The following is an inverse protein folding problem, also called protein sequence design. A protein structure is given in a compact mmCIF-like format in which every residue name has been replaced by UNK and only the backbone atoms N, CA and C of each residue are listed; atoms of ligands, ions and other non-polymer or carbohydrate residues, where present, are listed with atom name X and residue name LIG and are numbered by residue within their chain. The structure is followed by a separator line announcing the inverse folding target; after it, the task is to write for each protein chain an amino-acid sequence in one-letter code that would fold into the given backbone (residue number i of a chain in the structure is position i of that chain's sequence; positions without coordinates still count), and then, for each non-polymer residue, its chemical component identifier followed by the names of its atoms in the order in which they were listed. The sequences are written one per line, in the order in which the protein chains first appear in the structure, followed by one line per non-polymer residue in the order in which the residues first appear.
data_IF_323729281950
#
_entry.id   IF_323729281950
#
_cell.length_a   1.000
_cell.length_b   1.000
_cell.length_c   1.000
_cell.angle_alpha   90.00
_cell.angle_beta   90.00
_cell.angle_gamma   90.00
#
_symmetry.space_group_name_H-M   'P 1'
#
loop_
_entity.id
_entity.type
_entity.pdbx_description
1 polymer ?
#
# COMPACT_ATOMS: atom_id res chain seq x y z
N UNK A 1 32.97 3.64 37.75
CA UNK A 1 32.27 3.75 36.68
C UNK A 1 31.08 3.56 36.92
N UNK A 2 30.45 4.45 36.55
CA UNK A 2 28.45 4.38 36.85
C UNK A 2 27.98 3.73 36.26
N UNK A 3 27.59 2.63 36.17
CA UNK A 3 26.97 2.09 35.13
C UNK A 3 25.38 2.61 35.49
N UNK A 4 25.37 3.15 33.98
CA UNK A 4 23.96 3.88 34.13
C UNK A 4 22.67 3.12 33.81
N UNK A 5 21.75 2.62 34.69
CA UNK A 5 21.20 1.95 34.86
C UNK A 5 20.04 2.38 33.72
N UNK A 6 19.76 1.49 32.35
CA UNK A 6 18.86 2.23 31.50
C UNK A 6 17.57 1.76 32.57
N UNK A 7 16.47 2.40 32.38
CA UNK A 7 15.07 2.02 32.77
C UNK A 7 14.56 1.55 32.12
N UNK A 8 13.99 0.36 32.56
CA UNK A 8 13.33 -0.58 31.78
C UNK A 8 11.82 -0.54 31.50
N UNK A 9 11.12 -0.65 31.09
CA UNK A 9 9.62 -0.69 31.08
C UNK A 9 9.06 -1.83 30.09
N UNK A 10 7.70 -2.91 30.93
CA UNK A 10 7.64 -3.98 29.97
C UNK A 10 6.37 -3.45 29.03
N UNK A 11 6.39 -3.89 27.56
CA UNK A 11 5.22 -3.29 26.63
C UNK A 11 4.13 -3.93 26.50
N UNK A 12 3.05 -3.41 26.99
CA UNK A 12 1.52 -3.87 27.35
C UNK A 12 1.13 -5.07 25.89
N UNK A 13 1.67 -4.62 24.89
CA UNK A 13 1.36 -4.85 23.44
C UNK A 13 2.43 -6.60 23.62
N UNK A 14 3.53 -6.23 23.22
CA UNK A 14 4.11 -7.59 22.77
C UNK A 14 4.93 -8.23 24.37
N UNK A 15 4.41 -7.70 25.48
CA UNK A 15 4.80 -8.06 26.94
C UNK A 15 6.70 -8.32 26.85
N UNK A 16 7.34 -7.63 26.08
CA UNK A 16 8.87 -7.58 26.27
C UNK A 16 9.17 -6.48 27.12
N UNK A 17 10.20 -6.48 28.00
CA UNK A 17 10.84 -5.09 28.49
C UNK A 17 11.18 -4.99 27.68
N UNK A 18 11.66 -3.35 27.40
CA UNK A 18 12.27 -2.37 26.62
C UNK A 18 13.00 -1.40 26.91
N UNK A 19 13.86 -0.64 26.76
CA UNK A 19 14.47 0.71 27.33
C UNK A 19 13.15 2.10 27.58
N UNK A 20 12.82 2.73 28.29
CA UNK A 20 12.13 4.03 28.01
C UNK A 20 12.46 4.50 26.82
N UNK A 21 13.30 5.14 26.29
CA UNK A 21 13.60 5.93 25.09
C UNK A 21 12.60 5.14 23.82
N UNK A 22 12.20 3.57 24.04
CA UNK A 22 11.41 3.13 23.18
C UNK A 22 9.86 3.48 22.96
N UNK A 23 9.24 4.03 24.27
CA UNK A 23 8.38 4.78 24.88
C UNK A 23 7.69 5.86 24.12
N UNK A 24 6.82 5.99 23.66
CA UNK A 24 6.38 7.92 23.07
C UNK A 24 5.32 8.33 23.76
N UNK A 25 5.10 9.17 24.40
CA UNK A 25 4.66 9.72 25.08
C UNK A 25 2.99 10.54 24.53
N UNK A 26 1.92 10.32 24.42
CA UNK A 26 0.57 11.07 23.58
C UNK A 26 0.12 11.84 24.41
N UNK A 27 -1.08 11.99 23.89
CA UNK A 27 -1.92 12.97 24.82
C UNK A 27 -3.27 12.17 24.89
N UNK A 28 -3.92 12.30 25.67
CA UNK A 28 -5.14 11.71 26.29
C UNK A 28 -6.03 11.27 25.36
N UNK A 29 -6.11 12.30 24.38
CA UNK A 29 -7.08 12.25 23.51
C UNK A 29 -6.97 11.63 22.29
N UNK A 30 -5.47 11.04 22.49
CA UNK A 30 -4.92 9.93 21.24
C UNK A 30 -5.42 8.47 20.75
N UNK A 31 -6.63 8.72 20.43
CA UNK A 31 -7.59 7.32 20.27
C UNK A 31 -6.50 6.42 19.15
N UNK A 32 -5.58 5.77 19.61
CA UNK A 32 -4.77 4.77 18.54
C UNK A 32 -5.83 3.13 18.60
N UNK A 33 -6.11 3.50 17.16
CA UNK A 33 -6.85 2.41 16.94
C UNK A 33 -6.86 0.32 17.38
N UNK A 34 -5.51 0.60 17.73
CA UNK A 34 -4.77 -0.71 17.93
C UNK A 34 -5.37 -0.82 19.53
N UNK A 35 -5.47 -0.01 20.31
CA UNK A 35 -5.46 -0.24 21.94
C UNK A 35 -4.44 -0.50 22.67
N UNK A 36 -3.40 -0.89 22.41
CA UNK A 36 -2.12 -0.85 22.87
C UNK A 36 -1.58 0.36 23.31
N UNK A 37 -2.50 1.35 24.20
CA UNK A 37 -1.85 2.75 24.65
C UNK A 37 -2.09 2.30 25.96
N UNK A 38 -0.19 2.24 26.77
CA UNK A 38 -0.24 1.98 28.38
C UNK A 38 -0.23 3.32 28.47
N UNK A 39 -1.42 3.74 29.83
CA UNK A 39 -1.38 4.44 30.71
C UNK A 39 -0.16 4.36 31.82
N UNK A 40 0.95 5.11 31.86
CA UNK A 40 1.92 5.64 33.01
C UNK A 40 2.16 7.38 33.49
N UNK A 41 2.20 7.13 34.75
CA UNK A 41 2.90 8.34 35.26
C UNK A 41 2.03 9.84 34.48
N UNK A 42 0.58 9.62 34.48
CA UNK A 42 -0.12 10.46 33.82
C UNK A 42 -0.31 11.02 32.33
N UNK A 43 0.12 10.32 31.93
CA UNK A 43 0.31 9.83 30.12
C UNK A 43 0.12 8.51 29.72
N UNK A 44 -0.51 8.47 28.56
CA UNK A 44 -1.23 7.71 27.58
C UNK A 44 0.38 7.25 26.94
N UNK A 45 1.10 6.09 26.79
CA UNK A 45 2.38 5.89 26.08
C UNK A 45 2.28 4.54 25.54
N UNK A 46 2.78 4.35 24.12
CA UNK A 46 3.18 3.53 23.05
C UNK A 46 4.79 2.44 23.11
N UNK A 47 4.56 1.82 22.49
CA UNK A 47 5.91 1.25 22.55
C UNK A 47 6.28 0.79 20.99
N UNK A 48 7.10 1.77 20.97
CA UNK A 48 7.56 2.48 19.44
C UNK A 48 7.69 1.68 18.07
N UNK A 49 8.72 0.49 18.70
CA UNK A 49 8.47 -0.91 18.11
C UNK A 49 7.36 -1.57 17.53
N UNK A 50 6.75 -1.61 18.60
CA UNK A 50 5.14 -2.31 18.47
C UNK A 50 4.53 -1.62 17.19
N UNK A 51 4.16 -0.37 17.43
CA UNK A 51 3.33 0.89 16.85
C UNK A 51 4.12 0.29 14.90
N UNK A 52 5.74 1.19 15.33
CA UNK A 52 6.33 0.81 13.55
C UNK A 52 5.46 -0.88 12.73
N UNK A 53 5.36 -1.93 13.59
CA UNK A 53 4.83 -3.31 13.39
C UNK A 53 4.14 -3.04 12.46
N UNK A 54 2.86 -2.40 13.78
CA UNK A 54 1.31 -2.39 13.25
C UNK A 54 0.91 -1.78 12.32
N UNK A 55 1.93 -0.60 11.79
CA UNK A 55 2.29 0.15 11.12
C UNK A 55 2.13 -0.12 9.87
N UNK A 56 3.46 -1.38 9.74
CA UNK A 56 3.74 -1.80 8.63
C UNK A 56 3.03 -3.01 8.40
N UNK A 57 2.76 -3.50 8.99
CA UNK A 57 1.58 -4.75 8.61
C UNK A 57 0.01 -4.35 8.06
N UNK A 58 -0.70 -2.76 8.41
CA UNK A 58 -1.77 -2.56 7.76
C UNK A 58 -0.92 -2.01 6.51
N UNK A 59 0.64 -1.37 6.40
CA UNK A 59 0.85 -0.99 5.02
C UNK A 59 0.83 -2.76 3.85
N UNK A 60 1.51 -3.51 4.42
CA UNK A 60 1.85 -4.52 3.72
C UNK A 60 0.07 -5.34 3.56
N UNK A 61 -0.82 -5.02 3.77
CA UNK A 61 -2.17 -5.55 4.00
C UNK A 61 -3.12 -4.12 3.20
N UNK A 62 -2.54 -3.21 2.83
CA UNK A 62 -3.31 -1.74 2.13
C UNK A 62 -2.85 -1.77 0.62
N UNK A 63 -1.36 -2.40 0.83
CA UNK A 63 -0.42 -2.49 -0.80
C UNK A 63 -0.99 -3.79 -1.21
N UNK A 64 -1.29 -5.04 -0.37
CA UNK A 64 -2.00 -6.35 -1.33
C UNK A 64 -3.45 -6.31 -1.70
N UNK A 65 -3.74 -5.05 -1.12
CA UNK A 65 -5.61 -5.03 -1.61
C UNK A 65 -5.58 -4.00 -2.63
N UNK A 66 -4.27 -3.12 -2.71
CA UNK A 66 -3.99 -2.25 -4.05
C UNK A 66 -3.50 -3.32 -5.31
N UNK A 67 -3.11 -4.11 -4.88
CA UNK A 67 -2.48 -4.94 -6.08
C UNK A 67 -3.76 -5.62 -6.63
N UNK A 68 -4.38 -6.26 -5.99
CA UNK A 68 -5.77 -6.99 -6.67
C UNK A 68 -6.72 -5.61 -7.10
N UNK A 69 -6.93 -4.78 -6.84
CA UNK A 69 -7.56 -3.76 -7.63
C UNK A 69 -6.46 -3.53 -8.71
N UNK A 70 -5.57 -3.03 -8.64
CA UNK A 70 -4.59 -2.63 -9.79
C UNK A 70 -4.93 -3.23 -11.34
N UNK A 71 -5.85 -2.13 -12.09
CA UNK A 71 -6.63 -2.77 -13.07
C UNK A 71 -6.12 -3.70 -14.13
N UNK A 72 -5.96 -4.92 -13.72
CA UNK A 72 -5.19 -5.95 -15.00
C UNK A 72 -6.19 -5.22 -15.95
N UNK A 73 -7.82 -5.50 -16.47
CA UNK A 73 -8.52 -5.45 -17.09
C UNK A 73 -8.07 -3.79 -18.40
N UNK A 74 -7.91 -2.74 -17.03
CA UNK A 74 -7.94 -1.44 -17.80
C UNK A 74 -6.17 -1.77 -18.24
N UNK A 75 -5.40 -1.84 -17.77
CA UNK A 75 -4.13 -2.67 -18.40
C UNK A 75 -4.11 -2.83 -19.69
N UNK A 76 -4.90 -3.93 -20.12
CA UNK A 76 -4.91 -4.82 -20.99
C UNK A 76 -6.01 -4.06 -22.11
N UNK A 77 -7.14 -3.50 -21.58
CA UNK A 77 -7.79 -2.46 -22.66
C UNK A 77 -6.82 -1.16 -22.92
N UNK A 78 -6.03 -0.30 -22.34
CA UNK A 78 -4.83 0.29 -22.75
C UNK A 78 -3.99 -0.14 -23.43
N UNK A 79 -3.42 -1.46 -23.34
CA UNK A 79 -2.80 -1.98 -24.02
C UNK A 79 -3.09 -2.15 -25.14
N UNK A 80 -4.11 -2.65 -25.26
CA UNK A 80 -5.05 -3.14 -26.88
C UNK A 80 -5.07 -2.09 -28.06
N UNK A 81 -5.60 -0.66 -26.58
CA UNK A 81 -6.09 0.61 -27.65
C UNK A 81 -4.60 1.14 -28.52
N UNK A 82 -3.57 1.38 -27.53
CA UNK A 82 -2.52 1.46 -28.16
C UNK A 82 -1.90 0.78 -29.00
N UNK A 83 -2.04 -0.74 -29.11
CA UNK A 83 -1.25 -1.37 -29.75
C UNK A 83 -2.26 -1.09 -31.50
N UNK A 84 -3.65 -1.03 -31.56
CA UNK A 84 -4.40 -0.80 -32.25
C UNK A 84 -3.94 1.02 -32.94
N UNK A 85 -4.14 1.94 -32.34
CA UNK A 85 -2.99 3.60 -32.81
C UNK A 85 -2.09 3.22 -33.08
N UNK A 86 -1.45 2.12 -32.81
CA UNK A 86 -0.07 2.09 -33.35
C UNK A 86 0.23 1.18 -34.90
N UNK A 87 -0.77 0.73 -35.36
CA UNK A 87 -1.31 -0.39 -36.11
C UNK A 87 -0.50 -1.73 -36.05
N UNK A 88 -0.12 -2.10 -34.70
CA UNK A 88 0.38 -3.20 -34.35
C UNK A 88 -0.41 -4.62 -34.06
N UNK A 89 -0.21 -5.45 -34.27
CA UNK A 89 -0.92 -6.86 -34.36
C UNK A 89 -0.07 -7.52 -33.09
N UNK A 90 -1.26 -8.13 -32.05
CA UNK A 90 -0.77 -8.76 -31.06
C UNK A 90 0.30 -9.71 -31.15
N UNK A 91 0.20 -10.55 -32.23
CA UNK A 91 1.41 -11.35 -32.79
C UNK A 91 2.58 -10.32 -32.79
N UNK A 92 2.71 -9.61 -33.58
CA UNK A 92 4.21 -8.51 -33.86
C UNK A 92 4.68 -7.69 -32.63
N UNK A 93 3.47 -7.83 -31.88
CA UNK A 93 3.96 -6.54 -30.27
C UNK A 93 4.42 -8.07 -29.23
N UNK A 94 4.15 -9.02 -29.30
CA UNK A 94 4.43 -10.38 -28.62
C UNK A 94 6.24 -10.61 -29.11
N UNK A 95 6.79 -10.86 -30.15
CA UNK A 95 7.56 -11.02 -31.05
C UNK A 95 8.69 -10.04 -30.37
N UNK A 96 8.28 -8.93 -30.47
CA UNK A 96 9.36 -7.69 -30.12
C UNK A 96 9.14 -7.45 -28.71
N UNK A 97 8.36 -8.10 -28.27
CA UNK A 97 8.50 -7.95 -26.43
C UNK A 97 9.84 -9.13 -25.98
N UNK A 98 9.95 -10.18 -27.16
CA UNK A 98 11.07 -11.13 -26.42
C UNK A 98 10.07 -12.09 -25.64
N UNK A 99 8.30 -12.29 -25.26
CA UNK A 99 7.72 -13.03 -24.45
C UNK A 99 6.98 -14.27 -25.46
N UNK A 100 7.34 -15.75 -24.68
CA UNK A 100 6.81 -16.72 -24.79
C UNK A 100 5.20 -16.40 -25.86
N UNK A 101 5.24 -17.03 -27.28
CA UNK A 101 3.84 -16.39 -27.79
C UNK A 101 2.70 -16.75 -27.59
N UNK A 102 2.18 -17.22 -26.33
CA UNK A 102 0.88 -17.80 -25.85
C UNK A 102 0.92 -17.02 -24.48
N UNK A 103 1.82 -15.91 -23.97
CA UNK A 103 1.82 -15.01 -22.61
C UNK A 103 0.42 -13.90 -22.81
N UNK A 104 1.03 -13.27 -24.28
CA UNK A 104 0.36 -12.09 -23.76
C UNK A 104 -1.38 -12.42 -24.29
N UNK A 105 -1.29 -13.76 -25.14
CA UNK A 105 -2.99 -14.39 -25.33
C UNK A 105 -3.49 -14.92 -24.15
N UNK A 106 -2.80 -15.09 -23.56
CA UNK A 106 -2.98 -16.08 -22.15
C UNK A 106 -3.57 -14.60 -21.22
N UNK A 107 -3.02 -13.80 -21.40
CA UNK A 107 -3.83 -12.39 -20.40
C UNK A 107 -4.96 -11.82 -21.25
N UNK A 108 -5.04 -11.87 -22.54
CA UNK A 108 -5.95 -11.17 -23.11
C UNK A 108 -7.45 -11.93 -22.98
N UNK A 109 -7.18 -13.06 -23.00
CA UNK A 109 -8.49 -14.33 -22.91
C UNK A 109 -8.45 -14.50 -21.37
N UNK A 110 -7.59 -13.81 -19.92
CA UNK A 110 -7.88 -13.56 -18.93
C UNK A 110 -7.62 -15.33 -18.56
N UNK A 111 -6.41 -16.07 -18.84
CA UNK A 111 -6.53 -17.51 -18.70
C UNK A 111 -5.03 -16.77 -17.82
N UNK A 112 -4.16 -15.55 -17.63
CA UNK A 112 -2.72 -15.47 -17.06
C UNK A 112 -2.72 -14.31 -16.32
N UNK A 113 -2.49 -13.58 -15.39
CA UNK A 113 -2.37 -12.20 -15.06
C UNK A 113 -0.86 -11.89 -15.37
N UNK A 114 -0.59 -10.80 -15.74
CA UNK A 114 0.87 -9.80 -16.25
C UNK A 114 1.24 -9.77 -14.71
N UNK A 115 2.56 -10.27 -14.62
CA UNK A 115 3.21 -10.25 -13.52
C UNK A 115 3.87 -8.39 -13.21
N UNK A 116 4.13 -7.86 -12.71
CA UNK A 116 4.45 -6.62 -12.45
C UNK A 116 5.60 -6.01 -13.18
N UNK A 117 6.59 -7.07 -13.42
CA UNK A 117 7.63 -6.50 -13.96
C UNK A 117 7.35 -6.65 -15.39
N UNK A 118 6.68 -7.46 -16.17
CA UNK A 118 6.62 -7.54 -17.31
C UNK A 118 4.95 -6.47 -17.51
N UNK A 119 4.23 -5.78 -16.68
CA UNK A 119 3.55 -4.35 -17.36
C UNK A 119 4.39 -3.66 -17.32
N UNK A 120 5.53 -3.57 -16.72
CA UNK A 120 5.98 -2.21 -16.79
C UNK A 120 6.78 -2.62 -17.73
N UNK A 121 7.56 -3.35 -18.53
CA UNK A 121 8.17 -3.14 -19.53
C UNK A 121 7.39 -3.01 -21.01
N UNK A 122 5.84 -3.33 -20.77
CA UNK A 122 4.78 -3.19 -21.66
C UNK A 122 4.51 -1.74 -21.78
N UNK A 123 4.45 -1.11 -20.48
CA UNK A 123 3.94 0.03 -20.26
C UNK A 123 5.48 0.93 -20.78
N UNK A 124 6.37 0.73 -20.75
CA UNK A 124 7.36 1.58 -21.05
C UNK A 124 7.71 1.28 -22.38
N UNK A 125 7.23 0.72 -23.05
CA UNK A 125 6.80 0.46 -24.79
C UNK A 125 6.33 0.86 -25.57
N UNK A 126 5.07 0.85 -24.89
CA UNK A 126 3.94 1.37 -25.35
C UNK A 126 3.19 2.95 -24.86
N UNK A 127 4.48 3.72 -24.61
CA UNK A 127 4.52 4.83 -23.62
C UNK A 127 3.13 5.15 -22.78
N UNK A 128 2.67 3.94 -21.83
CA UNK A 128 1.34 3.84 -21.10
C UNK A 128 2.30 4.59 -19.80
N UNK A 129 1.12 5.05 -19.59
CA UNK A 129 1.64 5.62 -17.97
C UNK A 129 1.68 4.08 -17.06
N UNK A 130 2.45 3.67 -16.86
CA UNK A 130 2.58 2.43 -15.68
C UNK A 130 1.90 3.15 -14.45
N UNK A 131 1.67 3.89 -13.92
CA UNK A 131 1.03 4.77 -12.64
C UNK A 131 -0.65 4.94 -12.84
N UNK A 132 -1.34 5.00 -13.84
CA UNK A 132 -2.23 5.10 -14.59
C UNK A 132 -2.91 3.63 -14.03
N UNK A 133 -2.02 2.51 -13.84
CA UNK A 133 -2.77 1.30 -13.86
C UNK A 133 -3.18 0.98 -12.52
N UNK A 134 -2.66 1.87 -11.22
CA UNK A 134 -2.25 1.91 -9.81
C UNK A 134 -3.44 3.36 -9.28
N UNK A 135 -4.53 3.19 -10.10
CA UNK A 135 -5.57 4.63 -9.29
C UNK A 135 -4.91 5.70 -10.08
N UNK A 136 -5.95 5.88 -10.31
CA UNK A 136 -5.89 7.80 -10.28
C UNK A 136 -5.43 8.70 -9.18
N UNK A 137 -4.54 9.57 -9.41
CA UNK A 137 -3.27 10.34 -8.71
C UNK A 137 -4.66 11.34 -8.19
N UNK A 138 -4.07 11.74 -6.65
CA UNK A 138 -4.91 12.98 -5.94
C UNK A 138 -4.34 13.98 -6.49
N UNK A 139 -5.65 15.28 -6.14
CA UNK A 139 -4.71 16.50 -6.61
C UNK A 139 -3.09 17.03 -6.88
N UNK A 140 -2.60 16.80 -5.97
CA UNK A 140 -1.09 17.10 -6.00
C UNK A 140 -0.57 15.85 -7.14
N UNK A 141 -1.35 15.35 -7.48
CA UNK A 141 -0.27 14.06 -8.79
C UNK A 141 0.61 13.25 -8.22
N UNK A 142 -0.37 13.25 -6.26
CA UNK A 142 0.72 11.94 -6.07
C UNK A 142 -0.26 10.03 -6.15
N UNK A 143 0.19 9.39 -6.86
CA UNK A 143 -0.39 8.10 -6.60
C UNK A 143 -0.46 7.15 -5.44
N UNK A 144 -1.87 6.59 -5.04
CA UNK A 144 -2.13 6.15 -3.89
C UNK A 144 -1.36 4.64 -3.52
N UNK A 145 -0.67 4.30 -1.95
CA UNK A 145 -0.05 3.03 -1.79
C UNK A 145 -0.81 1.95 -1.67
N UNK A 146 -2.18 2.54 -0.97
CA UNK A 146 -2.90 1.07 -0.46
C UNK A 146 -4.60 1.54 -0.82
N UNK A 147 -5.17 0.42 -0.63
CA UNK A 147 -7.09 0.83 -0.88
C UNK A 147 -7.36 0.40 0.86
N UNK A 148 -8.16 0.88 1.44
CA UNK A 148 -8.61 0.20 2.95
C UNK A 148 -10.40 0.42 2.80
N UNK A 149 -11.09 0.10 3.58
CA UNK A 149 -11.90 -0.46 3.74
C UNK A 149 -12.36 0.78 5.69
N UNK A 150 -13.30 1.64 5.60
CA UNK A 150 -13.47 2.31 6.57
C UNK A 150 -14.99 1.24 7.54
N UNK A 151 -14.26 1.12 8.27
CA UNK A 151 -15.16 0.34 9.88
C UNK A 151 -16.28 0.54 10.31
N UNK A 152 -16.71 1.81 9.85
CA UNK A 152 -17.64 2.67 10.31
C UNK A 152 -18.78 2.27 8.88
N UNK A 153 -18.34 3.15 7.88
CA UNK A 153 -19.56 3.22 6.49
C UNK A 153 -18.92 1.59 5.92
N UNK A 154 -18.11 0.90 5.90
CA UNK A 154 -17.81 0.05 4.63
C UNK A 154 -17.37 0.22 3.54
N UNK A 155 -17.27 1.55 3.20
CA UNK A 155 -16.35 2.34 1.83
C UNK A 155 -15.15 1.85 2.05
N UNK A 156 -14.53 1.46 0.88
CA UNK A 156 -13.67 1.55 0.20
C UNK A 156 -12.74 3.15 0.07
N UNK A 157 -11.66 3.06 0.11
CA UNK A 157 -10.62 4.86 0.10
C UNK A 157 -9.55 4.33 -0.27
N UNK A 158 -9.20 5.09 -1.18
CA UNK A 158 -7.38 5.29 -1.23
C UNK A 158 -6.66 5.83 -0.32
N UNK A 159 -5.61 5.13 -0.10
CA UNK A 159 -4.47 5.61 1.27
C UNK A 159 -2.98 6.29 0.49
N UNK A 160 -2.52 7.57 0.71
CA UNK A 160 -1.63 7.76 0.23
C UNK A 160 -0.41 8.58 1.03
N UNK A 161 0.59 8.13 0.63
CA UNK A 161 2.41 8.65 1.10
C UNK A 161 1.75 9.54 2.78
N UNK A 162 1.11 10.59 2.51
CA UNK A 162 1.58 11.92 3.09
C UNK A 162 0.18 12.52 3.82
N UNK A 163 -0.89 11.39 4.06
CA UNK A 163 -2.37 11.22 4.76
C UNK A 163 -1.81 10.15 5.53
N UNK A 164 -1.02 10.69 6.56
CA UNK A 164 -0.97 10.34 8.15
C UNK A 164 -1.20 9.09 8.44
N UNK A 165 -0.12 8.12 8.44
CA UNK A 165 -0.49 6.78 8.51
C UNK A 165 -1.27 5.98 9.67
N UNK A 166 -1.71 6.95 10.31
CA UNK A 166 -3.05 6.75 11.37
C UNK A 166 -4.46 7.05 11.13
N UNK A 167 -4.51 8.30 10.11
CA UNK A 167 -5.82 9.22 9.64
C UNK A 167 -6.66 8.11 8.73
N UNK A 168 -7.34 7.12 8.88
CA UNK A 168 -8.20 6.04 8.33
C UNK A 168 -9.54 6.78 8.14
N UNK A 169 -9.27 8.33 7.78
CA UNK A 169 -10.45 8.94 7.72
C UNK A 169 -11.50 8.50 6.53
N UNK A 170 -12.30 7.61 6.35
CA UNK A 170 -13.35 8.04 4.92
C UNK A 170 -14.20 9.38 5.02
N UNK A 171 -13.88 10.10 3.73
CA UNK A 171 -14.68 11.33 3.94
C UNK A 171 -15.76 11.19 3.51
N UNK A 172 -16.50 10.27 3.48
CA UNK A 172 -18.05 9.79 3.74
C UNK A 172 -18.50 9.94 4.75
N UNK A 173 -18.02 9.47 5.79
CA UNK A 173 -17.78 9.66 7.03
C UNK A 173 -17.70 10.73 8.53
N UNK A 174 -17.33 11.62 7.66
CA UNK A 174 -16.87 13.13 8.16
C UNK A 174 -18.37 14.24 8.39
#
# INVERSE_FOLDING_TARGET
MVDSLVAMKSCASCKTQKPLSDFRVVSSDYKHKSGEVAYYKNAYSYCSVCHRAIANKLYSEAAERLIQYRGIDRFLVDMQQALKSRNMSLYKFTEIMGFNKKVIYAWVRGEKTPSKPLQRKVCDYLDLSYNALALSPNDDGVYPRGIRVCKACNNEFAVFKNQNECKSFCNDCT
#
